data_IF_486774481565
#
_entry.id   IF_486774481565
#
_cell.length_a   1.000
_cell.length_b   1.000
_cell.length_c   1.000
_cell.angle_alpha   90.00
_cell.angle_beta   90.00
_cell.angle_gamma   90.00
#
_symmetry.space_group_name_H-M   'P 1'
#
loop_
_entity.id
_entity.type
_entity.pdbx_description
1 polymer ?
#
# COMPACT_ATOMS: atom_id res chain seq x y z
N UNK A 1 13.94 1.60 -31.60
CA UNK A 1 13.44 2.36 -30.54
C UNK A 1 12.62 1.68 -29.62
N UNK A 2 12.82 1.59 -28.02
CA UNK A 2 12.00 1.26 -26.90
C UNK A 2 10.60 1.35 -27.12
N UNK A 3 9.56 0.56 -27.70
CA UNK A 3 7.96 1.78 -27.83
C UNK A 3 7.49 1.67 -26.34
N UNK A 4 7.73 0.92 -25.04
CA UNK A 4 7.37 1.28 -24.05
C UNK A 4 7.98 2.76 -23.58
N UNK A 5 9.21 2.56 -23.64
CA UNK A 5 10.10 3.60 -23.00
C UNK A 5 9.19 5.24 -24.19
N UNK A 6 9.58 4.90 -25.34
CA UNK A 6 9.15 6.13 -26.44
C UNK A 6 7.53 6.83 -25.64
N UNK A 7 6.76 5.91 -25.26
CA UNK A 7 5.28 6.21 -25.27
C UNK A 7 5.02 6.34 -23.49
N UNK A 8 5.75 6.28 -22.78
CA UNK A 8 6.05 7.31 -21.13
C UNK A 8 6.85 8.41 -21.62
N UNK A 9 8.15 8.58 -22.19
CA UNK A 9 8.78 9.25 -22.75
C UNK A 9 8.29 11.00 -23.06
N UNK A 10 7.26 10.35 -24.07
CA UNK A 10 6.31 11.39 -24.64
C UNK A 10 5.18 11.74 -23.35
N UNK A 11 4.59 11.11 -22.46
CA UNK A 11 3.81 12.06 -20.99
C UNK A 11 4.75 12.95 -20.61
N UNK A 12 6.03 12.78 -20.45
CA UNK A 12 6.78 13.77 -19.75
C UNK A 12 7.45 14.61 -20.82
N UNK A 13 7.92 14.74 -21.57
CA UNK A 13 8.05 15.88 -22.60
C UNK A 13 6.69 16.84 -23.18
N UNK A 14 6.16 16.54 -23.39
CA UNK A 14 4.47 16.76 -24.03
C UNK A 14 3.45 17.18 -22.64
N UNK A 15 3.54 16.40 -22.03
CA UNK A 15 2.37 16.82 -20.70
C UNK A 15 3.19 16.35 -19.13
N UNK A 16 2.30 16.44 -17.93
CA UNK A 16 2.55 16.98 -16.39
C UNK A 16 2.84 15.42 -16.13
N UNK A 17 3.66 14.19 -17.15
CA UNK A 17 4.13 12.95 -16.83
C UNK A 17 2.81 12.06 -16.53
N UNK A 18 3.13 10.64 -15.97
CA UNK A 18 2.06 9.81 -15.53
C UNK A 18 1.12 9.78 -14.53
N UNK A 19 0.21 9.83 -14.81
CA UNK A 19 -0.99 9.75 -13.31
C UNK A 19 -0.69 8.94 -12.90
N UNK A 20 -0.73 8.49 -11.04
CA UNK A 20 -0.30 7.31 -10.52
C UNK A 20 -1.73 6.91 -10.50
N UNK A 21 -1.50 5.37 -10.87
CA UNK A 21 -2.46 4.63 -11.22
C UNK A 21 -3.28 4.52 -10.63
N UNK A 22 -4.81 5.16 -10.36
CA UNK A 22 -5.54 4.57 -9.61
C UNK A 22 -6.20 3.58 -10.10
N UNK A 23 -5.87 2.50 -9.89
CA UNK A 23 -7.01 1.38 -10.29
C UNK A 23 -8.24 1.58 -9.70
N UNK A 24 -9.03 1.46 -11.00
CA UNK A 24 -10.32 1.99 -11.24
C UNK A 24 -10.81 0.36 -10.91
N UNK A 25 -11.46 -0.23 -9.73
CA UNK A 25 -11.75 -1.81 -9.73
C UNK A 25 -10.81 -2.57 -9.73
N UNK A 26 -10.10 -2.40 -8.77
CA UNK A 26 -9.96 -3.80 -7.90
C UNK A 26 -8.32 -3.58 -6.74
N UNK A 27 -8.69 -3.83 -5.75
CA UNK A 27 -7.67 -3.97 -4.29
C UNK A 27 -6.40 -3.71 -4.45
N UNK A 28 -6.02 -2.35 -4.58
CA UNK A 28 -4.18 -2.18 -4.66
C UNK A 28 -3.93 -1.31 -5.60
N UNK A 29 -2.82 -0.31 -5.21
CA UNK A 29 -1.76 0.33 -6.26
C UNK A 29 -1.07 -0.58 -6.14
N UNK A 30 -1.40 -1.56 -7.89
CA UNK A 30 -0.37 -2.25 -8.13
C UNK A 30 0.74 -1.63 -9.41
N UNK A 31 2.15 -1.62 -8.95
CA UNK A 31 3.20 -0.58 -9.80
C UNK A 31 3.09 -1.90 -11.27
N UNK A 32 3.39 -1.42 -12.18
CA UNK A 32 3.68 -2.25 -13.74
C UNK A 32 4.69 -2.86 -13.68
N UNK A 33 5.04 -3.81 -12.68
CA UNK A 33 6.16 -5.08 -12.65
C UNK A 33 5.68 -5.72 -12.12
N UNK A 34 6.16 -7.17 -12.82
CA UNK A 34 6.20 -8.57 -12.30
C UNK A 34 6.24 -9.14 -10.44
N UNK A 35 5.08 -8.61 -9.63
CA UNK A 35 5.15 -8.50 -8.23
C UNK A 35 4.25 -9.70 -8.11
N UNK A 36 4.45 -10.98 -6.61
CA UNK A 36 3.49 -11.77 -6.29
C UNK A 36 3.47 -11.73 -4.88
N UNK A 37 2.55 -11.16 -4.39
CA UNK A 37 2.49 -11.13 -2.64
C UNK A 37 1.30 -11.89 -2.87
N UNK A 38 1.03 -13.53 -2.03
CA UNK A 38 0.08 -14.13 -1.75
C UNK A 38 -0.71 -13.41 -0.89
N UNK A 39 -0.38 -12.78 0.50
CA UNK A 39 -0.80 -12.05 1.58
C UNK A 39 -1.24 -10.61 0.99
N UNK A 40 -1.69 -10.16 2.13
CA UNK A 40 -1.83 -8.93 2.37
C UNK A 40 -1.10 -7.59 2.54
N UNK A 41 0.63 -8.75 3.35
CA UNK A 41 1.82 -8.20 3.80
C UNK A 41 2.59 -8.47 3.41
N UNK A 42 3.42 -7.88 2.52
CA UNK A 42 5.10 -8.64 2.01
C UNK A 42 6.14 -8.05 1.95
N UNK A 43 7.07 -8.37 2.65
CA UNK A 43 8.02 -7.49 2.73
C UNK A 43 9.43 -8.08 1.91
N UNK A 44 10.23 -7.22 1.12
CA UNK A 44 11.24 -7.78 0.52
C UNK A 44 12.95 -7.47 0.94
N UNK A 45 13.64 -8.72 1.18
CA UNK A 45 14.84 -7.64 1.56
C UNK A 45 15.55 -6.66 0.41
N UNK A 46 16.51 -6.28 1.45
CA UNK A 46 17.29 -4.70 0.30
C UNK A 46 18.01 -5.89 -1.09
N UNK A 47 17.31 -5.11 -2.18
CA UNK A 47 18.31 -5.77 -3.22
C UNK A 47 18.65 -4.51 -4.20
N UNK A 48 19.62 -5.05 -4.87
CA UNK A 48 20.17 -4.09 -6.45
C UNK A 48 19.45 -4.33 -7.65
N UNK A 49 19.02 -3.60 -8.14
CA UNK A 49 18.51 -3.87 -9.08
C UNK A 49 18.97 -2.39 -10.32
N UNK A 50 19.24 -2.76 -11.58
CA UNK A 50 19.39 -1.44 -13.20
C UNK A 50 18.33 -1.12 -13.43
N UNK A 51 18.88 0.20 -13.01
CA UNK A 51 17.23 1.10 -13.34
C UNK A 51 18.05 2.85 -14.28
N UNK A 52 17.03 3.59 -14.03
CA UNK A 52 17.56 4.97 -14.69
C UNK A 52 17.29 6.08 -13.34
N UNK A 53 18.39 6.59 -13.51
CA UNK A 53 18.31 8.21 -12.70
C UNK A 53 18.71 9.00 -13.33
N UNK A 54 17.73 10.12 -12.49
CA UNK A 54 18.43 11.61 -12.50
C UNK A 54 19.21 12.36 -11.36
N UNK A 55 19.96 13.05 -12.16
CA UNK A 55 20.94 13.79 -11.02
C UNK A 55 20.46 15.36 -11.95
N UNK A 56 20.13 16.48 -11.02
CA UNK A 56 19.82 18.22 -11.45
C UNK A 56 20.79 19.00 -10.38
N UNK A 57 21.30 19.41 -11.05
CA UNK A 57 22.08 21.10 -10.42
C UNK A 57 21.75 22.48 -10.71
N UNK A 58 21.73 23.00 -10.15
CA UNK A 58 21.36 24.88 -10.19
C UNK A 58 22.62 25.37 -11.06
N UNK A 59 22.58 25.65 -12.29
CA UNK A 59 23.55 26.22 -13.16
C UNK A 59 23.30 27.58 -13.46
N UNK A 60 22.51 28.50 -12.90
CA UNK A 60 22.20 29.51 -13.21
C UNK A 60 23.59 30.44 -13.23
N UNK A 61 24.24 30.31 -12.26
CA UNK A 61 25.65 30.60 -12.05
C UNK A 61 26.77 30.76 -13.47
N UNK A 62 25.96 29.58 -14.60
CA UNK A 62 26.98 29.58 -15.61
C UNK A 62 25.58 30.50 -17.17
N UNK A 63 25.32 31.07 -16.98
CA UNK A 63 24.41 32.10 -17.53
C UNK A 63 24.70 33.82 -17.35
N UNK A 64 25.13 33.88 -18.87
CA UNK A 64 25.56 35.97 -19.01
C UNK A 64 23.83 36.51 -19.49
N UNK A 65 24.01 37.54 -19.37
CA UNK A 65 22.98 38.57 -20.13
C UNK A 65 24.24 39.03 -21.36
N UNK A 66 23.31 39.32 -22.35
CA UNK A 66 24.19 40.10 -23.27
C UNK A 66 23.08 40.98 -24.27
N UNK A 67 23.17 41.84 -24.79
CA UNK A 67 22.59 42.92 -25.63
C UNK A 67 23.12 43.94 -26.19
N UNK A 68 22.74 44.26 -27.63
CA UNK A 68 22.20 43.18 -28.68
C UNK A 68 23.32 41.96 -29.43
N UNK A 69 23.07 40.96 -29.41
CA UNK A 69 23.93 39.93 -30.20
C UNK A 69 23.29 39.69 -31.52
N UNK A 70 24.20 39.72 -32.53
CA UNK A 70 24.21 39.80 -33.92
C UNK A 70 24.11 38.04 -33.52
N UNK A 71 22.94 37.30 -33.97
CA UNK A 71 22.88 36.11 -34.43
C UNK A 71 23.23 35.83 -35.67
N UNK A 72 24.31 36.12 -35.68
CA UNK A 72 25.21 35.26 -36.56
C UNK A 72 25.27 33.58 -36.55
N UNK A 73 24.76 33.09 -37.60
CA UNK A 73 24.68 31.05 -37.85
C UNK A 73 25.04 30.04 -36.82
N UNK A 74 24.90 30.79 -35.36
CA UNK A 74 25.32 30.05 -34.65
C UNK A 74 24.09 29.14 -33.37
N UNK A 75 23.46 29.01 -34.12
CA UNK A 75 21.87 29.25 -33.90
C UNK A 75 21.44 27.69 -35.22
N UNK A 76 21.05 26.75 -35.41
CA UNK A 76 20.43 25.64 -36.62
C UNK A 76 18.95 25.97 -36.06
N UNK A 77 18.57 27.30 -35.82
CA UNK A 77 17.25 28.20 -35.53
C UNK A 77 17.10 29.47 -36.43
N UNK A 78 15.48 29.29 -37.37
CA UNK A 78 15.54 30.44 -37.78
C UNK A 78 15.47 32.06 -37.55
N UNK A 79 16.75 32.07 -37.04
CA UNK A 79 17.15 34.11 -37.30
C UNK A 79 18.63 34.00 -37.93
N UNK A 80 18.42 33.53 -39.27
CA UNK A 80 19.36 34.17 -40.45
C UNK A 80 19.69 35.60 -40.29
N UNK A 81 20.15 36.30 -39.33
CA UNK A 81 20.42 37.75 -39.78
C UNK A 81 19.47 38.77 -38.92
N UNK A 82 19.28 38.24 -37.12
CA UNK A 82 18.57 38.94 -36.29
C UNK A 82 19.66 39.38 -35.02
N UNK A 83 19.19 40.30 -34.38
CA UNK A 83 19.97 40.94 -32.83
C UNK A 83 19.06 40.07 -32.27
N UNK A 84 19.21 39.72 -30.79
CA UNK A 84 18.70 38.81 -29.95
C UNK A 84 19.24 39.95 -28.78
N UNK A 85 18.47 39.97 -27.72
CA UNK A 85 18.98 39.91 -26.40
C UNK A 85 18.31 39.38 -25.31
N UNK A 86 19.33 38.81 -24.49
CA UNK A 86 18.96 37.34 -23.34
C UNK A 86 19.98 37.06 -22.40
N UNK A 87 19.77 36.22 -22.19
CA UNK A 87 20.73 35.20 -21.53
C UNK A 87 21.08 33.85 -22.22
N UNK A 88 22.42 34.18 -21.98
CA UNK A 88 23.43 32.69 -22.95
C UNK A 88 23.69 32.16 -22.04
N UNK A 89 23.80 30.60 -22.50
CA UNK A 89 25.15 29.64 -22.02
C UNK A 89 26.44 29.84 -22.20
N UNK A 90 27.17 30.29 -20.80
CA UNK A 90 28.98 30.37 -21.64
C UNK A 90 29.03 29.01 -21.62
N UNK A 91 30.01 29.44 -22.99
CA UNK A 91 30.29 28.56 -24.05
C UNK A 91 31.70 29.20 -24.79
N UNK A 92 32.39 28.36 -25.57
CA UNK A 92 33.55 29.12 -26.31
C UNK A 92 32.61 29.99 -27.58
N UNK A 93 31.21 29.02 -27.98
CA UNK A 93 30.41 29.58 -28.87
C UNK A 93 29.13 30.19 -28.16
N UNK A 94 28.55 31.14 -27.34
CA UNK A 94 27.57 31.48 -26.84
C UNK A 94 26.40 31.15 -27.39
N UNK A 95 25.22 30.07 -26.35
CA UNK A 95 24.08 29.79 -26.64
C UNK A 95 22.63 30.70 -26.60
N UNK A 96 21.69 30.94 -27.14
CA UNK A 96 21.28 31.87 -26.59
C UNK A 96 20.35 30.82 -26.24
N UNK A 97 19.45 30.99 -24.81
CA UNK A 97 18.61 30.34 -23.61
C UNK A 97 17.30 31.11 -23.56
N UNK A 98 17.41 32.06 -23.20
CA UNK A 98 16.24 33.03 -23.28
C UNK A 98 16.21 34.27 -23.64
N UNK A 99 15.66 34.99 -24.26
CA UNK A 99 15.78 36.23 -24.97
C UNK A 99 14.52 36.46 -26.08
N UNK A 100 14.90 37.48 -26.26
CA UNK A 100 13.56 38.48 -27.45
C UNK A 100 14.34 38.90 -28.45
N UNK A 101 13.81 39.09 -29.33
CA UNK A 101 14.45 40.19 -30.90
C UNK A 101 14.04 40.95 -30.96
N UNK A 102 15.08 42.13 -30.98
CA UNK A 102 14.56 43.73 -31.32
C UNK A 102 15.07 44.20 -32.00
N UNK A 103 14.37 43.14 -33.59
CA UNK A 103 14.83 43.66 -34.99
C UNK A 103 13.61 44.10 -35.60
N UNK A 104 13.05 45.18 -36.11
CA UNK A 104 11.91 45.62 -37.04
C UNK A 104 11.88 45.19 -37.86
N UNK A 105 11.16 44.24 -38.67
CA UNK A 105 10.64 44.26 -39.56
C UNK A 105 11.53 43.07 -40.33
N UNK A 106 11.67 41.96 -39.44
CA UNK A 106 11.94 40.86 -39.95
C UNK A 106 10.32 39.41 -39.84
N UNK A 107 10.61 38.52 -40.17
CA UNK A 107 9.35 37.62 -39.73
C UNK A 107 9.48 37.08 -38.68
N UNK A 108 10.30 37.37 -37.83
CA UNK A 108 10.67 37.00 -36.00
C UNK A 108 10.00 38.29 -35.17
N UNK A 109 10.27 39.04 -36.22
CA UNK A 109 9.51 40.62 -35.20
C UNK A 109 8.71 40.02 -33.55
N UNK A 110 8.79 40.39 -32.51
CA UNK A 110 7.96 40.33 -31.62
C UNK A 110 8.41 38.74 -31.07
N UNK A 111 9.09 37.92 -31.71
CA UNK A 111 9.40 36.77 -30.88
C UNK A 111 10.09 36.69 -29.92
N UNK A 112 9.74 35.62 -28.85
CA UNK A 112 10.63 36.05 -26.87
C UNK A 112 10.43 33.91 -26.65
N UNK A 113 12.18 33.81 -26.85
CA UNK A 113 12.46 32.58 -26.31
C UNK A 113 12.07 32.33 -25.10
N UNK A 114 11.35 31.87 -24.37
CA UNK A 114 10.49 31.62 -23.23
C UNK A 114 11.62 30.68 -22.22
N UNK A 115 12.00 29.44 -22.82
CA UNK A 115 12.59 28.03 -22.56
C UNK A 115 12.86 27.78 -23.37
N UNK A 116 14.50 26.76 -23.05
CA UNK A 116 15.39 26.23 -24.17
C UNK A 116 16.13 25.09 -23.02
N UNK A 117 15.91 23.70 -23.49
CA UNK A 117 16.55 22.92 -23.27
C UNK A 117 17.87 22.14 -24.30
N UNK A 118 19.26 22.63 -23.66
CA UNK A 118 20.50 21.98 -25.02
C UNK A 118 20.91 21.25 -24.17
N UNK A 119 21.20 19.95 -25.11
CA UNK A 119 22.48 19.36 -24.97
C UNK A 119 23.62 19.59 -24.59
N UNK A 120 24.86 19.15 -24.19
CA UNK A 120 25.65 19.20 -23.33
C UNK A 120 26.71 18.55 -24.35
N UNK A 121 26.64 18.38 -25.65
CA UNK A 121 26.93 17.70 -26.71
C UNK A 121 26.62 18.19 -28.01
N UNK A 122 27.14 18.16 -28.84
CA UNK A 122 26.46 18.35 -30.54
C UNK A 122 25.88 17.18 -30.93
N UNK A 123 24.60 17.15 -31.34
CA UNK A 123 24.04 16.20 -32.01
C UNK A 123 24.26 15.24 -33.24
N UNK A 124 25.09 16.02 -33.79
CA UNK A 124 25.36 15.69 -35.07
C UNK A 124 27.16 14.87 -35.34
N UNK A 125 28.14 15.49 -34.42
CA UNK A 125 29.03 15.09 -34.08
C UNK A 125 30.09 14.36 -32.65
N UNK A 126 28.62 14.66 -31.67
CA UNK A 126 28.79 13.81 -30.55
C UNK A 126 29.34 14.34 -29.54
N UNK A 127 30.17 15.57 -30.05
CA UNK A 127 31.32 16.23 -29.25
C UNK A 127 30.72 16.90 -28.21
N UNK A 128 31.89 17.34 -26.73
CA UNK A 128 31.16 18.07 -26.00
C UNK A 128 31.06 19.65 -26.23
N UNK A 129 29.68 19.92 -25.70
CA UNK A 129 30.02 21.91 -25.91
C UNK A 129 31.19 22.43 -25.87
N UNK A 130 32.16 22.68 -26.55
CA UNK A 130 33.82 23.60 -26.22
C UNK A 130 33.36 24.91 -25.33
N UNK A 131 34.50 24.90 -24.48
CA UNK A 131 34.92 26.10 -23.03
C UNK A 131 33.18 25.84 -22.45
N UNK A 132 31.86 24.83 -22.09
CA UNK A 132 31.34 24.95 -21.64
C UNK A 132 31.38 23.96 -20.19
N UNK A 133 31.69 24.56 -18.40
CA UNK A 133 32.20 23.51 -17.73
C UNK A 133 31.11 23.60 -17.18
N UNK A 134 30.81 22.13 -17.40
CA UNK A 134 29.41 21.35 -17.12
C UNK A 134 29.77 20.96 -15.20
N UNK A 135 28.68 21.07 -13.89
CA UNK A 135 28.79 20.75 -13.12
C UNK A 135 29.19 18.82 -12.67
N UNK A 136 27.82 18.22 -13.79
CA UNK A 136 28.09 16.82 -13.51
C UNK A 136 28.60 16.08 -14.66
N UNK A 137 29.94 16.08 -14.47
CA UNK A 137 30.86 15.28 -15.59
C UNK A 137 31.09 13.93 -15.17
N UNK A 138 30.69 13.43 -13.67
CA UNK A 138 31.19 12.41 -12.97
C UNK A 138 30.27 10.76 -13.76
N UNK A 139 29.84 11.15 -14.58
CA UNK A 139 29.15 9.54 -15.29
C UNK A 139 29.75 9.31 -16.44
N UNK A 140 29.98 8.23 -16.97
CA UNK A 140 30.23 7.32 -18.07
C UNK A 140 29.11 6.95 -18.79
N UNK A 141 28.86 7.39 -20.07
CA UNK A 141 27.61 6.83 -20.96
C UNK A 141 26.47 7.45 -20.70
N UNK A 142 26.09 8.78 -20.22
CA UNK A 142 24.71 9.05 -20.24
C UNK A 142 24.00 8.83 -20.69
N UNK A 143 22.56 8.89 -20.19
CA UNK A 143 21.22 8.70 -21.46
C UNK A 143 20.71 9.66 -22.08
N UNK A 144 21.22 10.93 -21.27
CA UNK A 144 21.08 12.42 -21.60
C UNK A 144 21.69 13.44 -20.16
N UNK A 145 22.45 14.59 -21.26
CA UNK A 145 23.14 15.36 -20.60
C UNK A 145 23.01 16.40 -20.96
N UNK A 146 22.09 18.04 -20.51
CA UNK A 146 21.71 19.14 -20.81
C UNK A 146 20.94 20.19 -19.70
N UNK A 147 21.38 21.01 -20.09
CA UNK A 147 20.88 22.19 -19.98
C UNK A 147 19.53 22.75 -20.11
N UNK A 148 18.94 23.21 -18.86
CA UNK A 148 17.10 23.67 -19.24
C UNK A 148 17.52 24.87 -18.23
N UNK A 149 16.95 25.80 -19.51
CA UNK A 149 16.93 27.02 -18.50
C UNK A 149 15.53 27.89 -19.04
N UNK A 150 14.74 28.25 -18.34
CA UNK A 150 13.37 28.81 -17.90
C UNK A 150 13.18 30.38 -17.40
N UNK A 151 12.78 31.13 -18.45
CA UNK A 151 12.17 32.67 -18.25
C UNK A 151 10.97 32.73 -17.65
N UNK A 152 10.33 31.83 -17.09
CA UNK A 152 9.13 32.17 -16.51
C UNK A 152 7.94 32.17 -17.48
N UNK A 153 7.61 33.74 -17.70
CA UNK A 153 6.59 33.91 -18.59
C UNK A 153 7.97 34.71 -19.60
N UNK A 154 6.65 35.56 -20.74
CA UNK A 154 7.27 36.28 -21.96
C UNK A 154 8.06 37.65 -21.01
N UNK A 155 6.61 38.14 -20.08
CA UNK A 155 7.11 39.79 -19.17
C UNK A 155 8.28 39.49 -18.62
N UNK A 156 8.59 37.99 -17.86
CA UNK A 156 9.93 38.74 -16.84
C UNK A 156 11.04 38.17 -17.74
N UNK A 157 10.76 37.65 -18.94
CA UNK A 157 12.18 37.26 -19.95
C UNK A 157 12.11 38.85 -21.09
N UNK A 158 11.40 40.21 -21.43
CA UNK A 158 11.78 40.94 -21.71
C UNK A 158 11.81 42.15 -21.05
N UNK A 159 11.64 41.73 -19.61
CA UNK A 159 11.91 42.25 -18.45
C UNK A 159 13.69 41.79 -17.87
N UNK A 160 14.48 41.31 -18.89
CA UNK A 160 15.77 40.58 -18.14
C UNK A 160 15.90 40.39 -17.11
N UNK A 161 14.49 39.55 -16.33
CA UNK A 161 14.68 39.06 -15.13
C UNK A 161 15.63 37.84 -15.34
N UNK A 162 16.30 37.22 -14.18
CA UNK A 162 17.58 36.46 -13.90
C UNK A 162 16.31 34.81 -14.20
N UNK A 163 16.61 34.06 -15.43
CA UNK A 163 16.03 32.74 -15.37
C UNK A 163 16.67 31.84 -14.86
N UNK A 164 15.80 30.73 -14.25
CA UNK A 164 16.37 29.60 -13.86
C UNK A 164 16.60 28.46 -14.55
N UNK A 165 18.03 28.14 -14.00
CA UNK A 165 18.60 26.82 -14.84
C UNK A 165 19.17 25.66 -14.00
N UNK A 166 18.93 24.71 -14.91
CA UNK A 166 19.28 23.42 -14.38
C UNK A 166 19.91 22.67 -15.44
N UNK A 167 21.15 22.24 -14.95
CA UNK A 167 21.90 20.83 -15.44
C UNK A 167 21.66 19.72 -15.10
N UNK A 168 20.81 18.49 -15.97
CA UNK A 168 20.52 17.47 -15.83
C UNK A 168 21.30 16.49 -16.50
N UNK A 169 21.03 15.02 -15.56
CA UNK A 169 21.60 14.11 -16.35
C UNK A 169 21.03 12.47 -15.83
N UNK A 170 20.58 12.14 -16.84
CA UNK A 170 20.24 10.84 -16.84
C UNK A 170 20.76 9.81 -17.16
N UNK A 171 21.03 8.71 -16.71
CA UNK A 171 21.94 7.48 -16.73
C UNK A 171 21.29 6.23 -15.96
N UNK A 172 22.23 5.65 -16.76
CA UNK A 172 22.04 4.05 -16.04
C UNK A 172 22.22 4.07 -14.85
N UNK A 173 21.84 3.12 -13.67
CA UNK A 173 22.24 3.54 -12.54
C UNK A 173 21.44 1.87 -11.58
N UNK A 174 22.33 1.50 -10.81
CA UNK A 174 22.05 0.34 -9.98
C UNK A 174 21.73 1.12 -8.21
N UNK A 175 20.48 0.84 -8.18
CA UNK A 175 19.59 1.37 -7.20
C UNK A 175 19.28 0.25 -6.08
N UNK A 176 19.88 -0.24 -5.14
CA UNK A 176 19.81 -0.33 -3.64
C UNK A 176 18.32 0.12 -3.41
N UNK A 177 17.15 -0.97 -3.20
CA UNK A 177 15.51 -0.96 -3.29
C UNK A 177 15.41 -1.87 -1.59
N UNK A 178 14.13 -1.25 -1.35
CA UNK A 178 13.85 -2.04 -0.15
C UNK A 178 12.13 -2.15 -0.46
N UNK A 179 11.54 -2.84 -1.03
CA UNK A 179 10.23 -3.01 -1.12
C UNK A 179 9.80 -3.78 -0.33
N UNK A 180 8.25 -2.97 -0.22
CA UNK A 180 7.14 -3.49 0.78
C UNK A 180 5.70 -3.37 0.32
N UNK A 181 4.92 -4.06 0.29
CA UNK A 181 3.46 -4.26 0.48
C UNK A 181 2.38 -4.54 1.28
N UNK A 182 1.88 -3.10 1.98
CA UNK A 182 1.35 -3.29 2.97
C UNK A 182 -0.18 -2.66 2.42
N UNK A 183 -1.47 -3.38 3.37
CA UNK A 183 -2.55 -3.67 2.97
C UNK A 183 -2.72 -3.63 1.23
N UNK A 184 -2.22 -3.97 0.76
CA UNK A 184 -2.49 -4.20 -0.85
C UNK A 184 -1.47 -2.99 -1.54
N UNK A 185 -1.04 -1.91 -0.80
CA UNK A 185 -0.42 -0.75 -1.27
C UNK A 185 1.20 -1.29 -1.57
N UNK A 186 1.62 -0.86 -2.66
CA UNK A 186 2.77 -1.16 -2.71
C UNK A 186 3.73 0.09 -2.66
N UNK A 187 5.02 -0.36 -2.03
CA UNK A 187 5.81 1.06 -1.25
C UNK A 187 7.81 0.59 -2.29
N UNK A 188 8.22 1.29 -2.14
CA UNK A 188 9.76 0.89 -2.23
C UNK A 188 10.39 2.37 -1.59
N UNK A 189 11.63 1.92 -1.54
CA UNK A 189 12.04 3.10 -0.28
C UNK A 189 13.59 2.71 -1.17
N UNK A 190 14.26 3.84 -2.03
CA UNK A 190 15.87 3.66 -2.33
C UNK A 190 16.43 3.99 -1.53
N UNK A 191 17.60 3.06 -1.02
CA UNK A 191 18.74 3.34 0.18
C UNK A 191 19.67 3.91 -0.55
N UNK A 192 20.28 3.43 -1.57
CA UNK A 192 21.77 3.70 -2.39
C UNK A 192 21.76 3.30 -3.45
N UNK A 193 22.47 4.59 -4.40
CA UNK A 193 22.57 4.34 -5.73
C UNK A 193 23.91 4.58 -6.39
N UNK A 194 24.34 3.71 -7.34
CA UNK A 194 25.42 3.30 -8.02
C UNK A 194 25.54 3.62 -9.20
N UNK A 195 26.28 4.73 -9.89
CA UNK A 195 26.44 5.21 -10.93
C UNK A 195 28.04 4.56 -11.80
N UNK A 196 27.90 4.43 -12.89
CA UNK A 196 29.13 4.41 -14.04
C UNK A 196 30.35 5.03 -13.55
N UNK A 197 31.21 5.52 -13.30
CA UNK A 197 32.36 6.36 -13.13
C UNK A 197 33.45 6.28 -13.75
N UNK A 198 33.33 5.36 -14.35
CA UNK A 198 34.82 4.60 -15.02
C UNK A 198 35.33 5.82 -16.20
N UNK A 199 36.44 5.19 -16.66
CA UNK A 199 37.22 6.47 -17.36
C UNK A 199 37.33 5.41 -18.52
N UNK A 200 37.30 5.74 -20.03
CA UNK A 200 37.60 5.52 -20.84
C UNK A 200 36.99 5.95 -22.25
N UNK A 201 37.79 5.77 -23.25
CA UNK A 201 37.48 6.67 -24.93
C UNK A 201 36.33 6.95 -24.93
N UNK A 202 36.15 7.61 -25.91
CA UNK A 202 34.65 8.17 -26.51
C UNK A 202 33.97 6.65 -27.35
N UNK A 203 32.87 6.52 -26.78
CA UNK A 203 32.59 5.02 -27.61
C UNK A 203 31.49 5.65 -28.82
N UNK A 204 31.90 6.70 -29.64
CA UNK A 204 31.54 7.33 -30.43
C UNK A 204 31.90 6.66 -31.16
N UNK A 205 31.73 6.34 -32.84
CA UNK A 205 32.36 6.49 -33.82
C UNK A 205 31.21 7.21 -35.07
N UNK A 206 31.78 8.63 -35.80
CA UNK A 206 31.18 9.59 -36.51
C UNK A 206 31.66 9.34 -37.72
N UNK A 207 30.68 8.81 -38.73
CA UNK A 207 31.24 9.11 -40.19
C UNK A 207 30.39 10.06 -40.78
N UNK A 208 31.77 10.77 -41.54
CA UNK A 208 30.65 11.87 -43.04
C UNK A 208 30.89 11.59 -44.21
N UNK A 209 29.61 10.82 -44.70
CA UNK A 209 29.70 10.29 -45.95
C UNK A 209 28.80 11.54 -46.67
N UNK A 210 29.12 12.10 -48.06
CA UNK A 210 29.26 12.71 -48.52
C UNK A 210 27.87 12.98 -49.34
N UNK A 211 26.98 13.53 -49.71
CA UNK A 211 25.26 13.28 -49.54
C UNK A 211 24.56 12.38 -49.26
N UNK A 212 25.03 11.77 -48.11
CA UNK A 212 23.92 10.96 -47.24
C UNK A 212 23.98 11.59 -45.58
N UNK A 213 24.78 12.24 -45.25
CA UNK A 213 24.74 13.29 -43.67
C UNK A 213 26.04 12.14 -43.01
N UNK A 214 25.78 12.11 -41.42
CA UNK A 214 26.38 12.17 -40.36
C UNK A 214 25.77 10.28 -40.01
N UNK A 215 26.65 9.62 -40.47
CA UNK A 215 26.72 8.42 -39.55
C UNK A 215 26.97 7.99 -38.08
N UNK A 216 26.24 7.56 -37.18
CA UNK A 216 27.05 7.61 -35.78
C UNK A 216 26.39 6.17 -35.48
N UNK A 217 27.81 5.73 -34.72
CA UNK A 217 27.58 4.47 -33.88
C UNK A 217 28.04 4.17 -32.43
N UNK A 218 27.32 3.70 -31.87
CA UNK A 218 27.58 3.63 -30.35
C UNK A 218 28.14 2.16 -30.62
N UNK A 219 29.53 1.87 -29.84
CA UNK A 219 30.02 0.59 -29.76
C UNK A 219 29.96 0.11 -28.85
N UNK A 220 29.99 0.62 -27.58
CA UNK A 220 30.31 0.53 -26.30
C UNK A 220 28.85 -0.38 -25.06
N UNK A 221 29.40 -1.58 -25.02
CA UNK A 221 28.29 -2.04 -23.88
C UNK A 221 28.49 -0.72 -22.57
N UNK A 222 27.13 -1.13 -21.50
CA UNK A 222 27.11 -0.44 -20.68
C UNK A 222 27.20 -1.77 -19.71
N UNK A 223 28.19 -1.64 -18.55
CA UNK A 223 28.31 -2.40 -17.29
C UNK A 223 28.61 -1.52 -16.17
N UNK A 224 27.41 -1.86 -15.11
CA UNK A 224 27.98 -1.38 -14.23
C UNK A 224 28.32 -2.56 -12.79
N UNK A 225 28.64 -2.50 -12.10
CA UNK A 225 28.93 -2.97 -10.73
C UNK A 225 27.91 -2.26 -9.59
N UNK A 226 27.40 -3.22 -8.69
CA UNK A 226 26.88 -2.81 -7.82
C UNK A 226 27.90 -2.70 -6.48
N UNK A 227 26.70 -2.32 -5.27
CA UNK A 227 27.79 -2.58 -3.84
C UNK A 227 27.92 -3.94 -3.36
N UNK A 228 26.85 -5.11 -4.09
CA UNK A 228 27.06 -6.34 -3.86
C UNK A 228 28.77 -6.96 -4.43
N UNK A 229 29.00 -5.94 -5.64
CA UNK A 229 29.87 -6.62 -6.56
C UNK A 229 29.14 -7.03 -8.13
N UNK A 230 27.50 -7.23 -7.50
CA UNK A 230 27.08 -8.20 -8.48
C UNK A 230 27.41 -7.20 -9.73
N UNK A 231 27.19 -7.80 -11.34
CA UNK A 231 27.61 -7.12 -12.40
C UNK A 231 26.09 -7.28 -13.15
N UNK A 232 25.33 -6.17 -13.77
CA UNK A 232 24.67 -5.10 -14.83
C UNK A 232 25.26 -5.01 -16.36
N UNK A 233 24.70 -5.45 -16.51
CA UNK A 233 24.62 -5.25 -18.32
C UNK A 233 23.97 -4.95 -18.74
N UNK A 234 24.18 -4.03 -20.33
CA UNK A 234 23.36 -3.72 -21.33
C UNK A 234 24.26 -3.72 -22.46
N UNK A 235 23.23 -4.33 -23.73
CA UNK A 235 24.10 -4.16 -25.08
C UNK A 235 24.33 -2.31 -25.32
N UNK A 236 24.45 -2.39 -26.81
CA UNK A 236 24.55 -1.25 -26.88
C UNK A 236 23.51 -0.65 -27.95
N UNK A 237 23.38 -1.99 -28.74
CA UNK A 237 21.89 -1.57 -29.21
C UNK A 237 20.76 -0.69 -28.49
N UNK A 238 20.41 -1.46 -27.02
CA UNK A 238 19.08 -0.91 -26.21
C UNK A 238 19.82 0.39 -25.26
N UNK A 239 21.15 0.20 -25.22
CA UNK A 239 21.77 1.47 -24.78
C UNK A 239 20.79 3.04 -25.89
N UNK A 240 21.71 2.87 -27.29
CA UNK A 240 21.44 3.43 -28.37
C UNK A 240 20.01 3.41 -28.34
N UNK A 241 18.89 2.68 -28.47
CA UNK A 241 17.67 2.93 -28.76
C UNK A 241 16.96 3.98 -27.57
N UNK A 242 17.49 3.90 -26.67
CA UNK A 242 16.66 4.78 -25.43
C UNK A 242 17.52 6.01 -25.70
N UNK A 243 18.57 6.20 -26.29
CA UNK A 243 18.85 7.73 -26.18
C UNK A 243 18.77 8.21 -26.96
N UNK A 244 18.32 7.76 -28.21
CA UNK A 244 17.78 8.53 -29.43
C UNK A 244 16.05 9.15 -29.24
N UNK A 245 15.63 8.90 -27.77
CA UNK A 245 14.21 9.40 -27.34
C UNK A 245 14.90 10.66 -26.85
N UNK A 246 15.93 10.94 -26.18
CA UNK A 246 16.77 12.42 -25.88
C UNK A 246 17.30 13.06 -26.85
N UNK A 247 17.64 12.60 -27.81
CA UNK A 247 17.70 13.59 -28.83
C UNK A 247 16.93 13.88 -29.63
N UNK A 248 15.86 13.01 -30.21
CA UNK A 248 14.51 13.95 -30.88
C UNK A 248 13.80 14.78 -29.92
N UNK A 249 14.13 15.18 -28.65
CA UNK A 249 13.40 16.13 -27.69
C UNK A 249 14.86 17.26 -27.39
N UNK A 250 15.85 17.15 -27.68
CA UNK A 250 16.59 17.93 -27.45
C UNK A 250 17.85 17.74 -28.27
N UNK A 251 18.13 19.17 -28.98
CA UNK A 251 17.68 20.61 -28.38
C UNK A 251 15.96 20.93 -28.66
N UNK A 252 15.61 21.72 -28.08
CA UNK A 252 14.35 22.21 -27.64
C UNK A 252 13.94 23.38 -27.26
N UNK A 253 13.43 24.25 -28.01
CA UNK A 253 13.11 25.76 -27.46
C UNK A 253 11.50 25.75 -27.58
N UNK A 254 11.00 27.32 -26.75
CA UNK A 254 9.93 26.97 -26.29
C UNK A 254 9.54 28.49 -26.48
N UNK A 255 8.45 28.76 -27.49
CA UNK A 255 8.15 30.66 -28.01
C UNK A 255 7.16 30.81 -28.38
N UNK A 256 7.30 32.74 -28.24
CA UNK A 256 5.73 32.97 -28.22
C UNK A 256 5.95 34.28 -29.12
N UNK A 257 4.90 34.33 -29.90
CA UNK A 257 5.38 35.51 -30.85
C UNK A 257 3.83 36.41 -31.16
N UNK A 258 3.96 37.34 -30.90
CA UNK A 258 3.66 38.39 -31.27
C UNK A 258 2.71 38.90 -29.85
N UNK A 259 2.42 38.23 -29.08
CA UNK A 259 1.69 37.72 -27.48
C UNK A 259 2.17 37.95 -26.24
N UNK A 260 1.48 37.91 -25.52
CA UNK A 260 2.06 37.50 -23.79
C UNK A 260 1.43 36.09 -23.29
N UNK A 261 0.38 35.76 -24.21
CA UNK A 261 -0.31 34.44 -23.62
C UNK A 261 0.33 33.21 -24.08
N UNK A 262 1.07 32.13 -23.13
CA UNK A 262 1.68 30.96 -23.15
C UNK A 262 0.86 30.11 -23.86
N UNK A 263 -0.25 30.23 -24.15
CA UNK A 263 -1.39 29.77 -24.60
C UNK A 263 -1.25 29.22 -26.23
N UNK A 264 -0.50 29.76 -26.18
CA UNK A 264 0.33 30.18 -28.27
C UNK A 264 1.53 30.00 -28.50
N UNK A 265 2.42 29.47 -27.20
CA UNK A 265 3.31 28.94 -27.47
C UNK A 265 3.89 27.90 -28.43
N UNK A 266 4.65 27.97 -28.89
CA UNK A 266 5.19 26.78 -29.91
C UNK A 266 6.46 26.20 -29.13
N UNK A 267 6.35 24.89 -29.23
CA UNK A 267 6.89 23.88 -28.96
C UNK A 267 7.82 23.51 -29.96
N UNK A 268 9.29 23.43 -30.27
CA UNK A 268 10.15 22.67 -31.66
C UNK A 268 11.24 22.29 -31.12
N UNK A 269 11.02 20.70 -31.12
CA UNK A 269 11.83 19.73 -31.39
C UNK A 269 11.96 18.75 -32.52
N UNK A 270 12.67 17.39 -32.08
CA UNK A 270 13.34 17.07 -33.38
C UNK A 270 14.06 17.59 -34.68
N UNK A 271 15.07 18.45 -34.50
CA UNK A 271 15.87 18.56 -35.57
C UNK A 271 16.77 17.67 -36.18
N UNK A 272 16.28 17.78 -37.80
CA UNK A 272 16.59 17.32 -38.66
C UNK A 272 17.23 17.61 -39.51
N UNK A 273 18.31 17.73 -39.67
CA UNK A 273 19.35 18.33 -41.18
C UNK A 273 18.62 18.72 -42.43
N UNK A 274 18.11 17.62 -42.42
CA UNK A 274 17.39 17.49 -44.00
C UNK A 274 15.94 18.61 -44.17
N UNK A 275 14.89 18.39 -43.06
CA UNK A 275 13.67 18.49 -42.69
C UNK A 275 13.28 19.76 -41.36
N UNK A 276 14.78 20.08 -41.66
CA UNK A 276 14.61 21.14 -40.23
C UNK A 276 13.82 20.25 -38.75
N UNK A 277 13.06 21.81 -38.45
CA UNK A 277 12.50 21.03 -36.86
C UNK A 277 11.13 20.52 -36.96
N UNK A 278 10.37 20.23 -35.73
CA UNK A 278 8.79 19.99 -36.10
C UNK A 278 8.46 20.85 -35.11
N UNK A 279 7.69 22.10 -35.50
CA UNK A 279 7.20 22.49 -34.53
C UNK A 279 5.20 21.74 -33.92
N UNK A 280 5.44 21.97 -32.65
CA UNK A 280 4.08 22.02 -32.49
C UNK A 280 3.39 23.32 -31.00
N UNK A 281 2.04 23.41 -31.45
CA UNK A 281 1.22 24.01 -30.26
C UNK A 281 1.29 23.50 -28.90
N UNK A 282 1.89 23.68 -28.23
CA UNK A 282 2.17 23.13 -26.87
C UNK A 282 1.47 23.94 -25.67
N UNK A 283 0.43 24.45 -25.07
CA UNK A 283 0.07 25.30 -23.93
C UNK A 283 0.81 25.16 -22.88
N UNK A 284 1.47 23.78 -22.81
CA UNK A 284 2.28 23.32 -21.77
C UNK A 284 3.37 23.06 -21.75
N UNK A 285 4.90 23.07 -21.77
CA UNK A 285 5.59 22.67 -21.27
C UNK A 285 6.45 22.73 -20.29
N UNK A 286 6.78 20.79 -19.91
CA UNK A 286 6.91 20.40 -18.07
C UNK A 286 8.16 21.27 -17.53
N UNK A 287 9.31 21.74 -18.52
CA UNK A 287 10.63 22.53 -18.47
C UNK A 287 10.73 23.65 -18.01
N UNK A 288 9.28 24.55 -17.89
CA UNK A 288 9.63 25.81 -17.83
C UNK A 288 9.41 25.68 -15.99
N UNK A 289 9.11 24.89 -15.29
CA UNK A 289 9.10 25.67 -14.13
C UNK A 289 10.35 24.69 -12.78
N UNK A 290 10.04 25.11 -11.49
CA UNK A 290 11.05 24.79 -11.20
C UNK A 290 11.39 22.94 -10.50
N UNK A 291 10.09 22.74 -10.82
CA UNK A 291 10.06 20.76 -10.43
C UNK A 291 10.75 19.91 -10.89
N UNK A 292 11.74 20.61 -11.94
CA UNK A 292 12.20 19.76 -13.02
C UNK A 292 12.93 18.53 -12.55
N UNK A 293 13.60 18.71 -11.40
CA UNK A 293 14.45 17.75 -10.55
C UNK A 293 13.13 16.47 -10.44
N UNK A 294 12.32 16.80 -9.43
CA UNK A 294 10.97 15.65 -9.32
C UNK A 294 10.24 15.24 -10.44
N UNK A 295 10.42 15.87 -11.91
CA UNK A 295 9.70 15.74 -13.04
C UNK A 295 10.37 14.59 -13.69
N UNK A 296 11.70 15.20 -13.81
CA UNK A 296 12.55 13.35 -14.63
C UNK A 296 12.89 12.69 -13.59
N UNK A 297 12.73 12.74 -11.82
CA UNK A 297 12.59 11.74 -11.46
C UNK A 297 11.63 10.94 -10.94
N UNK A 298 10.45 11.36 -11.26
CA UNK A 298 8.89 10.39 -11.79
C UNK A 298 9.21 9.38 -13.41
N UNK A 299 10.17 10.28 -14.29
CA UNK A 299 10.79 9.80 -15.66
C UNK A 299 11.27 8.61 -15.01
N UNK A 300 12.24 8.51 -14.67
CA UNK A 300 13.13 7.84 -14.17
C UNK A 300 12.99 6.64 -13.66
N UNK A 301 12.07 7.25 -12.51
CA UNK A 301 11.36 5.82 -12.05
C UNK A 301 10.71 5.12 -12.74
N UNK A 302 9.82 5.29 -13.73
CA UNK A 302 8.80 4.82 -14.89
C UNK A 302 9.70 4.20 -15.81
N UNK A 303 10.78 4.87 -16.13
CA UNK A 303 11.94 3.81 -17.10
C UNK A 303 12.39 2.61 -16.12
N UNK A 304 12.51 2.81 -15.01
CA UNK A 304 13.19 1.54 -14.17
C UNK A 304 11.95 0.34 -13.99
N UNK A 305 10.69 0.67 -13.91
CA UNK A 305 10.05 -0.17 -13.93
C UNK A 305 9.82 -0.68 -15.14
N UNK A 306 9.85 -0.16 -16.41
CA UNK A 306 9.97 -0.60 -17.55
C UNK A 306 11.09 -1.96 -17.67
N UNK A 307 12.33 -0.89 -17.64
CA UNK A 307 13.25 -2.21 -17.54
C UNK A 307 13.25 -3.37 -16.19
N UNK A 308 12.27 -3.11 -15.52
CA UNK A 308 12.26 -4.33 -14.25
C UNK A 308 10.74 -5.41 -14.92
N UNK A 309 10.17 -4.95 -15.99
CA UNK A 309 9.26 -5.50 -16.47
C UNK A 309 8.91 -6.57 -17.80
N UNK A 310 10.84 -6.31 -18.04
CA UNK A 310 11.36 -7.26 -19.70
C UNK A 310 11.04 -8.66 -18.66
N UNK A 311 10.52 -9.37 -19.83
CA UNK A 311 10.18 -11.21 -19.37
C UNK A 311 11.31 -12.25 -19.62
N UNK A 312 12.40 -11.78 -20.12
CA UNK A 312 13.45 -12.65 -20.28
C UNK A 312 14.67 -12.41 -19.33
N UNK A 313 14.70 -11.30 -18.66
CA UNK A 313 16.06 -10.72 -18.52
C UNK A 313 15.85 -10.18 -16.95
N UNK A 314 14.86 -10.73 -16.03
CA UNK A 314 14.37 -10.74 -14.47
C UNK A 314 14.63 -11.45 -13.51
N UNK A 315 14.98 -11.22 -12.63
CA UNK A 315 15.44 -12.97 -11.89
C UNK A 315 14.38 -12.19 -10.47
N UNK A 316 13.38 -12.79 -10.08
CA UNK A 316 12.40 -12.96 -8.76
C UNK A 316 13.22 -13.01 -7.55
N UNK A 317 13.10 -11.84 -6.94
CA UNK A 317 13.59 -12.04 -5.59
C UNK A 317 12.79 -12.35 -4.37
N UNK A 318 12.72 -13.81 -3.79
CA UNK A 318 11.97 -14.15 -2.61
C UNK A 318 11.57 -12.94 -1.79
N UNK A 319 10.68 -13.21 -0.72
CA UNK A 319 10.32 -12.78 0.89
C UNK A 319 8.96 -13.23 1.47
N UNK A 320 9.71 -12.55 2.79
CA UNK A 320 8.22 -13.66 3.77
C UNK A 320 7.13 -12.46 3.24
N UNK A 321 6.01 -13.50 3.17
CA UNK A 321 4.64 -13.58 2.90
C UNK A 321 3.94 -13.38 4.64
N UNK A 322 3.24 -12.35 4.91
CA UNK A 322 2.15 -12.25 6.31
C UNK A 322 1.00 -12.47 6.30
N UNK A 323 0.36 -13.19 6.80
CA UNK A 323 -1.21 -13.03 6.80
C UNK A 323 -1.47 -13.04 8.76
N UNK A 324 -2.69 -11.82 8.40
CA UNK A 324 -3.40 -11.81 9.63
C UNK A 324 -4.50 -13.15 10.47
N UNK A 325 -3.45 -13.70 11.02
CA UNK A 325 -4.23 -14.57 11.71
C UNK A 325 -4.94 -14.24 13.01
N UNK A 326 -5.78 -15.00 13.46
CA UNK A 326 -6.66 -14.48 14.77
C UNK A 326 -6.09 -16.08 15.31
N UNK A 327 -5.32 -14.90 16.55
CA UNK A 327 -4.87 -16.35 18.05
C UNK A 327 -5.57 -16.04 18.74
N UNK A 328 -6.71 -16.64 19.52
CA UNK A 328 -7.64 -16.70 20.39
C UNK A 328 -6.74 -17.61 21.80
N UNK A 329 -6.52 -16.39 22.59
CA UNK A 329 -6.13 -16.86 23.89
C UNK A 329 -6.93 -17.38 24.65
N UNK A 330 -6.75 -18.55 25.44
CA UNK A 330 -7.99 -18.87 26.00
C UNK A 330 -7.44 -18.73 27.57
N UNK A 331 -8.34 -17.78 27.97
CA UNK A 331 -8.07 -17.50 29.89
C UNK A 331 -8.73 -18.49 30.68
N UNK A 332 -8.56 -19.40 31.09
CA UNK A 332 -8.97 -20.87 32.04
C UNK A 332 -9.83 -20.16 33.22
N UNK A 333 -8.76 -19.04 34.00
CA UNK A 333 -9.16 -18.33 35.33
C UNK A 333 -10.64 -17.59 35.28
N UNK A 334 -10.99 -17.51 34.18
CA UNK A 334 -13.06 -17.28 33.94
C UNK A 334 -13.55 -18.38 34.77
N UNK A 335 -13.06 -19.92 34.16
CA UNK A 335 -13.73 -20.91 34.63
C UNK A 335 -13.82 -21.54 35.91
N UNK A 336 -12.84 -20.42 36.74
CA UNK A 336 -12.65 -20.75 38.39
C UNK A 336 -14.08 -20.59 39.05
N UNK A 337 -14.73 -19.78 38.87
CA UNK A 337 -16.06 -19.72 39.59
C UNK A 337 -17.19 -20.16 39.66
N UNK A 338 -17.47 -20.66 38.25
CA UNK A 338 -18.46 -21.75 37.92
C UNK A 338 -17.97 -22.83 38.25
N UNK A 339 -17.02 -22.86 38.49
CA UNK A 339 -16.42 -24.76 38.64
C UNK A 339 -16.60 -24.64 40.53
N UNK A 340 -16.46 -23.03 41.20
CA UNK A 340 -16.55 -23.25 42.26
C UNK A 340 -17.71 -23.39 42.91
N UNK A 341 -19.04 -22.26 42.01
CA UNK A 341 -20.39 -22.93 42.38
C UNK A 341 -21.18 -24.57 41.99
N UNK A 342 -20.05 -24.90 40.91
CA UNK A 342 -20.93 -26.37 41.05
C UNK A 342 -20.15 -27.53 42.40
N UNK A 343 -19.06 -26.68 43.23
CA UNK A 343 -18.43 -27.77 43.92
C UNK A 343 -19.55 -27.23 45.21
N UNK A 344 -19.65 -25.98 45.64
CA UNK A 344 -20.42 -25.56 46.53
C UNK A 344 -21.83 -26.27 46.52
N UNK A 345 -22.57 -25.92 45.30
CA UNK A 345 -23.76 -27.00 45.12
C UNK A 345 -23.94 -28.38 45.59
N UNK A 346 -23.09 -28.95 44.75
CA UNK A 346 -23.16 -30.24 45.48
C UNK A 346 -22.37 -30.68 46.91
N UNK A 347 -21.77 -30.10 47.22
CA UNK A 347 -21.70 -29.60 49.29
C UNK A 347 -22.45 -29.80 49.58
N UNK A 348 -23.52 -28.64 49.40
CA UNK A 348 -24.66 -28.45 49.83
C UNK A 348 -25.40 -29.15 49.98
N UNK A 349 -25.79 -30.13 48.86
CA UNK A 349 -26.55 -30.88 48.72
C UNK A 349 -26.22 -31.96 49.43
N UNK A 350 -25.09 -32.60 49.89
CA UNK A 350 -24.58 -33.79 50.20
C UNK A 350 -24.75 -33.36 51.86
N UNK A 351 -24.32 -32.03 52.22
CA UNK A 351 -24.88 -31.81 53.58
C UNK A 351 -26.77 -31.74 53.94
N UNK A 352 -27.35 -31.29 52.93
CA UNK A 352 -28.84 -31.61 53.20
C UNK A 352 -29.46 -32.90 53.28
N UNK A 353 -28.69 -33.65 52.33
CA UNK A 353 -28.96 -34.91 52.61
C UNK A 353 -28.67 -35.74 53.53
N UNK A 354 -27.65 -35.60 54.43
CA UNK A 354 -26.76 -36.25 55.68
C UNK A 354 -27.61 -35.54 56.74
N UNK A 355 -28.13 -34.33 56.66
CA UNK A 355 -28.66 -33.64 57.82
C UNK A 355 -29.91 -33.43 57.67
N UNK A 356 -30.91 -34.08 56.60
CA UNK A 356 -31.76 -34.76 56.66
C UNK A 356 -32.33 -36.15 56.95
N UNK A 357 -31.51 -37.04 56.80
CA UNK A 357 -30.93 -38.42 56.99
C UNK A 357 -30.82 -38.81 58.63
N UNK A 358 -30.35 -37.56 59.30
CA UNK A 358 -30.25 -37.34 60.62
C UNK A 358 -31.26 -36.69 61.52
N UNK A 359 -32.51 -36.20 60.90
CA UNK A 359 -33.21 -35.95 61.68
C UNK A 359 -34.28 -37.71 62.07
N UNK A 360 -33.97 -37.62 63.33
CA UNK A 360 -34.65 -39.06 63.54
C UNK A 360 -36.27 -38.84 64.19
N UNK A 361 -36.49 -36.95 63.99
CA UNK A 361 -38.13 -36.71 64.26
C UNK A 361 -38.91 -35.95 63.27
N UNK A 362 -38.79 -36.23 62.03
CA UNK A 362 -39.26 -35.10 61.32
C UNK A 362 -40.74 -36.18 61.15
N UNK A 363 -41.48 -35.87 61.81
CA UNK A 363 -43.11 -36.89 61.65
C UNK A 363 -43.50 -35.84 60.48
N UNK A 364 -43.12 -37.13 59.55
CA UNK A 364 -44.14 -37.34 58.38
C UNK A 364 -45.34 -36.38 58.30
N UNK A 365 -45.84 -35.69 58.63
CA UNK A 365 -46.97 -34.75 58.91
C UNK A 365 -47.32 -34.61 57.13
N UNK A 366 -48.13 -36.64 56.75
CA UNK A 366 -48.83 -36.45 55.94
C UNK A 366 -50.41 -36.28 56.91
N UNK A 367 -51.18 -35.67 56.41
CA UNK A 367 -52.08 -35.14 57.12
C UNK A 367 -53.34 -36.39 57.11
N UNK A 368 -53.92 -37.29 58.43
CA UNK A 368 -53.96 -38.58 58.02
C UNK A 368 -55.61 -38.61 58.30
N UNK A 369 -55.95 -38.29 57.37
CA UNK A 369 -57.55 -37.68 57.11
C UNK A 369 -58.13 -39.45 55.79
N UNK A 370 -56.91 -40.05 55.40
CA UNK A 370 -57.18 -41.09 54.64
C UNK A 370 -57.32 -42.33 55.33
N UNK A 371 -56.26 -42.32 56.49
CA UNK A 371 -56.34 -43.65 57.75
C UNK A 371 -57.69 -43.96 58.50
N UNK A 372 -58.60 -42.78 58.40
CA UNK A 372 -60.11 -42.84 58.92
C UNK A 372 -61.01 -43.87 58.29
N UNK A 373 -60.24 -43.53 56.60
CA UNK A 373 -61.69 -43.78 55.49
C UNK A 373 -61.44 -45.17 54.77
N UNK A 374 -60.09 -45.70 55.15
CA UNK A 374 -59.35 -47.32 54.77
C UNK A 374 -59.26 -47.95 55.14
N UNK A 375 -59.46 -47.74 56.99
CA UNK A 375 -59.40 -48.38 57.99
C UNK A 375 -61.08 -48.40 58.81
N UNK A 376 -62.37 -48.47 58.17
CA UNK A 376 -63.39 -48.70 58.93
C UNK A 376 -63.45 -48.84 60.16
N UNK A 377 -64.77 -48.33 60.99
CA UNK A 377 -64.80 -48.52 61.95
C UNK A 377 -65.37 -50.03 62.45
N UNK A 378 -65.07 -50.85 63.40
CA UNK A 378 -64.43 -52.31 63.83
C UNK A 378 -66.35 -52.37 64.11
N UNK A 379 -66.54 -53.35 63.87
CA UNK A 379 -68.28 -53.92 63.77
C UNK A 379 -68.30 -53.96 65.09
N UNK A 380 -67.76 -53.97 66.41
CA UNK A 380 -68.09 -54.22 67.56
C UNK A 380 -68.48 -52.16 68.36
N UNK A 381 -67.68 -51.74 67.63
CA UNK A 381 -68.15 -49.94 67.52
C UNK A 381 -69.06 -49.41 66.77
N UNK A 382 -69.74 -50.31 65.62
CA UNK A 382 -70.72 -49.94 64.69
C UNK A 382 -71.68 -50.53 65.28
N UNK A 383 -71.74 -51.75 66.13
CA UNK A 383 -73.11 -52.05 66.26
C UNK A 383 -73.74 -51.26 67.71
N UNK A 384 -72.63 -50.47 68.62
CA UNK A 384 -72.69 -49.52 69.39
C UNK A 384 -73.34 -47.96 68.76
N UNK A 385 -72.57 -47.72 67.81
CA UNK A 385 -73.16 -46.29 67.04
C UNK A 385 -74.49 -46.37 66.91
N UNK A 386 -75.01 -47.68 65.77
CA UNK A 386 -76.22 -47.88 65.67
C UNK A 386 -77.42 -48.34 66.99
N UNK A 387 -76.96 -48.66 67.69
CA UNK A 387 -77.66 -49.18 68.91
C UNK A 387 -78.64 -47.69 69.68
N UNK A 388 -79.33 -47.43 69.29
CA UNK A 388 -80.06 -46.35 69.78
C UNK A 388 -80.62 -46.08 70.94
N UNK A 389 -79.91 -45.56 71.75
CA UNK A 389 -80.15 -45.50 73.43
C UNK A 389 -79.60 -44.19 74.52
N UNK A 390 -78.69 -43.94 73.59
CA UNK A 390 -77.78 -43.15 74.89
C UNK A 390 -77.59 -41.67 74.13
N UNK A 391 -78.06 -40.69 75.17
CA UNK A 391 -78.50 -39.47 75.21
C UNK A 391 -76.99 -38.64 75.09
N UNK A 392 -76.95 -38.01 74.12
CA UNK A 392 -75.87 -37.21 73.24
C UNK A 392 -75.39 -36.95 72.08
N UNK A 393 -74.62 -35.88 71.76
CA UNK A 393 -74.66 -35.68 70.44
C UNK A 393 -73.76 -36.69 69.95
N UNK A 394 -73.64 -37.31 68.29
CA UNK A 394 -72.46 -37.54 67.94
C UNK A 394 -71.15 -37.20 68.10
N UNK A 395 -71.02 -36.08 68.22
CA UNK A 395 -69.76 -35.12 68.39
C UNK A 395 -69.17 -35.49 69.66
N UNK A 396 -69.92 -35.54 70.25
CA UNK A 396 -69.54 -35.56 71.94
C UNK A 396 -68.74 -37.08 72.53
N UNK A 397 -69.41 -37.82 71.46
CA UNK A 397 -68.39 -39.07 72.09
C UNK A 397 -67.35 -39.59 70.87
N UNK A 398 -67.30 -38.93 70.00
CA UNK A 398 -65.98 -39.13 69.00
C UNK A 398 -64.81 -37.60 69.62
N UNK A 399 -65.49 -36.93 70.95
CA UNK A 399 -63.78 -36.64 71.38
C UNK A 399 -63.28 -37.56 72.44
N UNK A 400 -64.20 -38.96 72.64
CA UNK A 400 -63.91 -39.73 73.69
C UNK A 400 -63.09 -40.79 73.54
N UNK A 401 -63.20 -40.99 71.97
CA UNK A 401 -62.52 -41.98 71.36
C UNK A 401 -61.09 -42.14 70.72
N UNK A 402 -59.88 -42.36 71.70
CA UNK A 402 -58.52 -41.73 70.98
C UNK A 402 -57.87 -43.45 69.97
N UNK A 403 -57.36 -42.98 68.70
CA UNK A 403 -56.52 -43.68 68.14
C UNK A 403 -55.55 -43.60 68.67
N UNK A 404 -54.53 -44.80 68.98
CA UNK A 404 -53.15 -44.79 69.00
C UNK A 404 -52.85 -45.88 68.13
N UNK A 405 -51.23 -45.41 67.82
CA UNK A 405 -50.73 -46.46 67.19
C UNK A 405 -49.14 -47.21 68.42
N UNK A 406 -49.57 -48.53 67.90
CA UNK A 406 -48.63 -49.09 68.96
C UNK A 406 -48.00 -49.70 67.88
N UNK A 407 -46.61 -50.12 67.87
CA UNK A 407 -45.36 -50.20 67.28
C UNK A 407 -45.71 -52.32 67.34
N UNK A 408 -45.86 -52.54 66.14
CA UNK A 408 -45.30 -54.12 65.88
C UNK A 408 -46.74 -54.71 65.99
N UNK A 409 -47.92 -53.93 66.34
CA UNK A 409 -49.32 -54.85 66.58
C UNK A 409 -50.04 -53.90 66.03
N UNK A 410 -50.08 -52.68 65.65
CA UNK A 410 -51.05 -51.84 64.37
C UNK A 410 -51.55 -50.73 65.11
N UNK A 411 -52.56 -50.29 64.66
CA UNK A 411 -53.27 -49.59 64.91
C UNK A 411 -54.71 -49.61 65.85
N UNK A 412 -54.83 -49.06 66.82
CA UNK A 412 -56.22 -49.24 68.21
C UNK A 412 -56.76 -48.23 68.18
N UNK A 413 -58.38 -48.28 68.39
CA UNK A 413 -59.03 -47.92 69.31
C UNK A 413 -59.40 -47.98 70.91
N UNK A 414 -59.11 -47.06 71.34
CA UNK A 414 -59.73 -47.30 72.67
C UNK A 414 -60.92 -46.21 73.15
N UNK A 415 -61.73 -47.09 73.22
CA UNK A 415 -63.13 -46.18 73.85
C UNK A 415 -63.16 -46.62 75.68
N UNK A 416 -63.13 -45.67 76.54
CA UNK A 416 -62.91 -45.71 77.70
C UNK A 416 -64.35 -46.18 78.52
N UNK A 417 -65.04 -47.10 78.65
CA UNK A 417 -65.95 -47.39 79.73
C UNK A 417 -65.67 -49.01 79.96
N UNK A 418 -65.12 -49.15 81.24
CA UNK A 418 -65.20 -50.59 82.12
C UNK A 418 -65.65 -52.66 82.06
N UNK A 419 -64.51 -52.51 81.22
CA UNK A 419 -64.60 -54.11 82.02
C UNK A 419 -63.22 -54.68 82.05
N UNK A 420 -62.46 -54.79 82.81
CA UNK A 420 -61.45 -55.92 83.30
C UNK A 420 -62.11 -57.40 84.18
N UNK A 421 -61.30 -58.49 84.29
CA UNK A 421 -60.60 -58.85 83.16
C UNK A 421 -60.56 -60.47 82.60
N UNK A 422 -60.01 -61.51 82.28
CA UNK A 422 -59.54 -62.68 82.49
C UNK A 422 -59.01 -63.00 81.57
N UNK A 423 -57.59 -64.29 82.17
CA UNK A 423 -56.94 -64.83 81.26
C UNK A 423 -57.29 -66.12 80.46
N UNK A 424 -56.32 -66.69 79.92
CA UNK A 424 -56.28 -68.11 79.08
C UNK A 424 -57.07 -68.59 78.58
N UNK A 425 -56.36 -68.54 76.99
CA UNK A 425 -55.96 -70.22 76.87
C UNK A 425 -55.31 -70.12 75.46
N UNK A 426 -54.03 -70.41 75.43
CA UNK A 426 -53.31 -70.94 74.24
C UNK A 426 -54.08 -72.17 73.25
N UNK A 427 -53.89 -72.40 72.41
CA UNK A 427 -54.50 -73.44 70.98
C UNK A 427 -53.21 -73.70 69.88
N UNK A 428 -52.69 -74.90 69.92
CA UNK A 428 -52.30 -75.49 69.41
C UNK A 428 -52.59 -76.01 67.89
N UNK A 429 -51.86 -76.23 67.01
CA UNK A 429 -51.99 -76.84 65.50
C UNK A 429 -52.64 -76.93 64.99
N UNK A 430 -52.54 -76.87 63.31
CA UNK A 430 -51.28 -78.01 62.70
C UNK A 430 -50.42 -77.14 61.66
N UNK A 431 -49.96 -77.88 60.92
CA UNK A 431 -48.62 -77.74 60.01
C UNK A 431 -49.12 -77.93 58.60
N UNK A 432 -48.37 -77.52 57.66
CA UNK A 432 -47.70 -77.03 56.42
C UNK A 432 -48.63 -77.90 55.22
N UNK A 433 -49.15 -77.82 54.26
CA UNK A 433 -47.56 -78.64 52.94
C UNK A 433 -46.94 -77.30 52.06
N UNK A 434 -46.16 -78.05 51.43
CA UNK A 434 -45.64 -77.58 50.12
C UNK A 434 -45.74 -76.33 49.57
#
# INVERSE_FOLDING_TARGET
LDQAMSATSYLYFYDNGTMPVTSSNDNGISPPIPLSCPSTNCTWPKHESLGVCNRCADVTDRLEFRSPVALDDLSNWDYPNGTACGWYLMADNPILMTGYNNEPHTNHTGEVLVSRSQPLYDIWTREPISGHAAKLNDTRNPLSHFVVVSGGDVIQVRQNATPIAHECILSWCVKTMQSAVFEGAYTENITDIVFNKTLGPDPWTVTVEENVGFYMIYNENITIHGNSGFEFALSNETHNNILTIFDDNFPSTYTVTNTTNMSQATLRVQEYKTSGYRSRNEPYNPFLYDNITKHLDNLATDFTNIVRSAKSSIEMIPGPASDLVSVVEVRWEWLSLPLALLIFSFLFLVATIIRSSMAQDVGVWKTSAIATLLYGLPDDVREKVTSAKDQGTPRANAKRTKVKWLPGVGWRLSAASAFSPSSLRSRHTPPQPE
#
